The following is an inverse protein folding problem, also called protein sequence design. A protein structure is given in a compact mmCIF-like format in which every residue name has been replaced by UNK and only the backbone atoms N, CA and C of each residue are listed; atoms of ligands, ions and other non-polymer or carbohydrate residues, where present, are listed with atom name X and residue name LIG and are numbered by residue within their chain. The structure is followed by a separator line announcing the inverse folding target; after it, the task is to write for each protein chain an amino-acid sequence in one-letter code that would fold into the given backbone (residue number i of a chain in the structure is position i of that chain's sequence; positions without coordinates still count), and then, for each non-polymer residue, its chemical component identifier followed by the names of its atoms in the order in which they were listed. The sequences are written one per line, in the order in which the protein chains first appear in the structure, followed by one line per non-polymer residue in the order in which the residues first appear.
data_IF_969919850622
#
_entry.id   IF_969919850622
#
_cell.length_a   1.000
_cell.length_b   1.000
_cell.length_c   1.000
_cell.angle_alpha   90.00
_cell.angle_beta   90.00
_cell.angle_gamma   90.00
#
_symmetry.space_group_name_H-M   'P 1'
#
loop_
_entity.id
_entity.type
_entity.pdbx_description
1 polymer ?
#
# COMPACT_ATOMS: atom_id res chain seq x y z
N UNK A 1 39.81 -56.11 -63.90
CA UNK A 1 38.46 -55.32 -63.66
C UNK A 1 37.55 -55.37 -63.35
N UNK A 2 37.56 -55.38 -61.81
CA UNK A 2 36.44 -56.79 -60.92
C UNK A 2 36.04 -55.06 -60.22
N UNK A 3 34.48 -55.35 -60.78
CA UNK A 3 33.65 -54.06 -60.12
C UNK A 3 33.16 -54.72 -58.78
N UNK A 4 33.08 -53.83 -57.58
CA UNK A 4 32.42 -54.14 -56.25
C UNK A 4 31.53 -53.91 -55.70
N UNK A 5 30.34 -55.06 -56.47
CA UNK A 5 29.13 -54.34 -55.76
C UNK A 5 28.63 -54.11 -54.56
N UNK A 6 28.47 -52.65 -54.12
CA UNK A 6 27.89 -52.27 -52.48
C UNK A 6 26.92 -53.07 -52.09
N UNK A 7 26.38 -53.37 -51.48
CA UNK A 7 25.23 -53.97 -51.13
C UNK A 7 24.43 -52.55 -49.98
N UNK A 8 23.55 -51.72 -50.34
CA UNK A 8 23.11 -50.72 -49.45
C UNK A 8 21.70 -51.62 -48.53
N UNK A 9 22.31 -51.41 -46.85
CA UNK A 9 21.00 -51.64 -46.21
C UNK A 9 20.15 -50.74 -46.06
N UNK A 10 18.98 -51.02 -45.38
CA UNK A 10 18.20 -49.78 -45.25
C UNK A 10 18.24 -49.95 -43.51
N UNK A 11 18.53 -48.12 -43.00
CA UNK A 11 18.77 -48.46 -41.77
C UNK A 11 16.70 -48.18 -41.34
N UNK A 12 16.24 -48.99 -40.77
CA UNK A 12 14.95 -49.00 -40.21
C UNK A 12 15.10 -47.54 -39.17
N UNK A 13 14.82 -46.03 -39.21
CA UNK A 13 14.31 -45.26 -38.27
C UNK A 13 12.95 -45.84 -37.21
N UNK A 14 13.57 -46.39 -36.11
CA UNK A 14 12.49 -46.26 -35.02
C UNK A 14 11.81 -45.13 -34.51
N UNK A 15 11.21 -44.30 -34.94
CA UNK A 15 10.39 -42.98 -34.63
C UNK A 15 9.83 -43.27 -32.75
N UNK A 16 10.60 -43.20 -31.88
CA UNK A 16 9.51 -42.80 -30.31
C UNK A 16 9.55 -41.56 -29.97
N UNK A 17 8.24 -41.92 -30.21
CA UNK A 17 6.67 -40.96 -29.70
C UNK A 17 7.09 -40.89 -28.19
N UNK A 18 8.12 -40.13 -27.87
CA UNK A 18 8.22 -39.23 -26.67
C UNK A 18 6.81 -38.52 -26.20
N UNK A 19 5.58 -38.80 -25.56
CA UNK A 19 4.57 -38.65 -24.54
C UNK A 19 5.06 -37.24 -23.44
N UNK A 20 5.45 -36.11 -23.88
CA UNK A 20 5.87 -35.45 -22.82
C UNK A 20 4.24 -35.05 -22.41
N UNK A 21 3.83 -35.44 -21.20
CA UNK A 21 2.87 -34.88 -20.28
C UNK A 21 3.28 -33.79 -19.75
N UNK A 22 2.82 -32.41 -20.26
CA UNK A 22 2.79 -31.31 -19.78
C UNK A 22 2.10 -31.49 -17.81
N UNK A 23 3.02 -31.41 -17.06
CA UNK A 23 2.10 -31.49 -15.65
C UNK A 23 1.68 -29.91 -15.60
N UNK A 24 0.70 -29.25 -15.53
CA UNK A 24 -0.32 -28.42 -15.54
C UNK A 24 0.01 -28.25 -13.83
N UNK A 25 1.04 -27.92 -13.17
CA UNK A 25 0.82 -27.04 -11.96
C UNK A 25 0.08 -25.93 -12.02
N UNK A 26 -1.01 -26.15 -11.92
CA UNK A 26 -2.24 -24.88 -11.94
C UNK A 26 -1.93 -24.53 -10.38
N UNK A 27 -1.28 -24.07 -9.77
CA UNK A 27 -1.31 -23.29 -8.24
C UNK A 27 -2.08 -22.15 -8.76
N UNK A 28 -3.56 -22.95 -8.48
CA UNK A 28 -3.95 -21.36 -7.92
C UNK A 28 -4.19 -20.95 -6.73
N UNK A 29 -2.91 -20.02 -6.28
CA UNK A 29 -3.26 -19.72 -5.52
C UNK A 29 -4.09 -18.32 -5.30
N UNK A 30 -5.54 -18.72 -5.44
CA UNK A 30 -6.41 -17.59 -5.16
C UNK A 30 -6.62 -17.99 -3.40
N UNK A 31 -5.49 -17.74 -2.25
CA UNK A 31 -5.51 -17.14 -1.18
C UNK A 31 -6.06 -15.96 -0.98
N UNK A 32 -6.51 -15.54 -1.41
CA UNK A 32 -7.22 -14.25 -1.02
C UNK A 32 -7.30 -14.25 0.99
N UNK A 33 -6.26 -14.27 1.37
CA UNK A 33 -6.42 -13.37 2.67
C UNK A 33 -7.22 -12.28 2.87
N UNK A 34 -8.42 -12.70 3.02
CA UNK A 34 -9.44 -11.51 3.38
C UNK A 34 -8.79 -11.40 5.10
N UNK A 35 -7.92 -10.49 5.11
CA UNK A 35 -7.77 -9.63 5.93
C UNK A 35 -8.88 -9.02 6.27
N UNK A 36 -10.19 -9.72 7.54
CA UNK A 36 -10.81 -8.82 8.04
C UNK A 36 -9.90 -7.88 9.14
N UNK A 37 -10.02 -6.59 7.48
CA UNK A 37 -9.19 -5.53 8.37
C UNK A 37 -10.21 -5.11 9.66
N UNK A 38 -9.03 -5.57 11.21
CA UNK A 38 -9.69 -5.59 12.52
C UNK A 38 -9.67 -3.97 12.62
N UNK A 39 -10.55 -3.78 13.23
CA UNK A 39 -11.38 -2.50 13.73
C UNK A 39 -10.40 -1.86 14.47
N UNK A 40 -9.40 -1.09 14.51
CA UNK A 40 -9.15 0.44 15.61
C UNK A 40 -9.66 1.04 16.30
N UNK A 41 -9.13 1.57 16.69
CA UNK A 41 -9.31 3.12 17.83
C UNK A 41 -10.08 3.64 17.04
N UNK A 42 -9.11 4.23 15.22
CA UNK A 42 -9.50 5.47 14.57
C UNK A 42 -10.29 5.03 13.30
N UNK A 43 -10.78 3.72 13.56
CA UNK A 43 -11.98 3.05 12.36
C UNK A 43 -11.21 2.07 11.82
N UNK A 44 -11.09 1.10 10.45
CA UNK A 44 -10.39 0.70 9.45
C UNK A 44 -10.30 0.86 7.94
N UNK A 45 -9.12 0.33 7.35
CA UNK A 45 -9.80 0.20 6.48
C UNK A 45 -10.75 -0.09 4.91
N UNK A 46 -10.61 1.08 4.07
CA UNK A 46 -12.08 1.36 3.66
C UNK A 46 -12.00 0.47 1.88
N UNK A 47 -12.93 0.05 1.37
CA UNK A 47 -13.16 -0.39 0.01
C UNK A 47 -13.39 1.06 -0.64
N UNK A 48 -12.60 0.85 -2.18
CA UNK A 48 -12.90 2.36 -2.81
C UNK A 48 -14.38 2.33 -2.96
N UNK A 49 -14.51 1.20 -3.87
CA UNK A 49 -16.01 1.29 -4.07
C UNK A 49 -16.82 1.86 -3.54
N UNK A 50 -16.52 2.10 -2.13
CA UNK A 50 -17.62 2.71 -0.64
C UNK A 50 -17.24 4.16 -0.62
N UNK A 51 -15.95 4.14 -1.28
CA UNK A 51 -15.82 5.71 -0.59
C UNK A 51 -17.09 7.12 -1.47
N UNK A 52 -17.68 7.29 -0.32
CA UNK A 52 -18.37 8.10 -0.74
C UNK A 52 -18.24 10.14 -1.06
N UNK A 53 -16.86 10.13 -0.66
CA UNK A 53 -16.26 11.54 -1.31
C UNK A 53 -14.68 11.42 -1.26
N UNK A 54 -13.68 12.00 -1.81
CA UNK A 54 -12.30 12.61 -1.66
C UNK A 54 -11.67 13.07 -1.51
N UNK A 55 -10.83 13.30 -0.84
CA UNK A 55 -10.00 14.56 -0.31
C UNK A 55 -8.58 14.72 -0.48
N UNK A 56 -8.19 15.64 -1.10
CA UNK A 56 -6.62 15.88 -1.78
C UNK A 56 -5.97 16.39 -0.69
N UNK A 57 -4.94 16.08 -0.01
CA UNK A 57 -3.99 16.31 1.18
C UNK A 57 -2.80 16.54 0.21
N UNK A 58 -2.25 17.89 0.52
CA UNK A 58 -0.89 17.94 -0.34
C UNK A 58 0.33 17.99 0.90
N UNK A 59 1.24 17.59 1.22
CA UNK A 59 2.49 17.66 1.39
C UNK A 59 3.77 18.84 1.04
N UNK A 60 4.02 19.72 2.00
CA UNK A 60 5.06 20.82 1.41
C UNK A 60 6.52 20.46 2.21
N UNK A 61 7.55 21.22 1.75
CA UNK A 61 8.19 21.38 2.74
C UNK A 61 8.35 21.85 3.72
N UNK A 62 7.56 23.20 4.06
CA UNK A 62 6.92 24.23 5.03
C UNK A 62 6.28 23.16 6.07
N UNK A 63 6.29 21.79 6.25
CA UNK A 63 6.49 20.76 6.94
C UNK A 63 4.70 21.26 7.70
N UNK A 64 3.74 20.62 6.45
CA UNK A 64 2.41 21.22 6.69
C UNK A 64 1.62 20.61 5.78
N UNK A 65 0.36 20.53 6.27
CA UNK A 65 -0.53 19.62 5.08
C UNK A 65 -1.14 20.28 5.11
N UNK A 66 -2.40 20.37 3.34
CA UNK A 66 -3.34 21.49 3.01
C UNK A 66 -4.45 20.47 2.58
N UNK A 67 -5.63 20.63 3.10
CA UNK A 67 -5.93 20.49 4.50
C UNK A 67 -5.51 20.32 5.65
N UNK A 68 -5.03 20.86 6.60
CA UNK A 68 -5.19 20.29 8.09
C UNK A 68 -6.11 19.70 8.57
N UNK A 69 -7.17 20.52 9.07
CA UNK A 69 -8.31 19.98 9.65
C UNK A 69 -9.55 20.01 8.12
N UNK A 70 -10.02 18.77 8.91
CA UNK A 70 -10.77 17.73 7.95
C UNK A 70 -12.14 17.32 8.70
N UNK A 71 -12.82 17.55 8.49
CA UNK A 71 -14.46 17.03 8.85
C UNK A 71 -15.10 15.80 8.36
N UNK A 72 -15.40 14.79 8.98
CA UNK A 72 -16.13 13.89 8.29
C UNK A 72 -17.56 13.32 9.17
N UNK A 73 -18.32 12.32 8.63
CA UNK A 73 -19.10 12.04 9.28
C UNK A 73 -19.22 10.33 9.73
N UNK A 74 -19.56 10.15 10.91
CA UNK A 74 -19.42 8.69 11.38
C UNK A 74 -19.91 7.43 10.80
N UNK A 75 -19.10 6.66 10.19
CA UNK A 75 -19.49 6.03 9.22
C UNK A 75 -19.34 6.33 7.85
N UNK A 76 -19.02 7.29 7.45
CA UNK A 76 -17.70 7.53 5.77
C UNK A 76 -16.63 7.11 5.96
N UNK A 77 -16.95 6.85 4.53
CA UNK A 77 -15.59 6.08 3.63
C UNK A 77 -15.12 7.12 2.99
N UNK A 78 -13.65 7.96 3.48
CA UNK A 78 -13.26 8.77 2.58
C UNK A 78 -11.69 7.98 2.11
N UNK A 79 -11.67 8.69 0.72
CA UNK A 79 -9.97 8.10 -0.09
C UNK A 79 -10.03 9.55 -0.24
N UNK A 80 -8.51 9.25 0.71
CA UNK A 80 -7.16 10.38 0.81
C UNK A 80 -6.15 10.39 -0.42
N UNK A 81 -6.19 10.96 -1.52
CA UNK A 81 -5.30 11.35 -2.76
C UNK A 81 -3.90 12.23 -1.79
N UNK A 82 -2.79 11.30 -1.36
CA UNK A 82 -1.99 12.26 -1.13
C UNK A 82 -0.56 13.10 -1.88
N UNK A 83 -0.59 13.78 -2.25
CA UNK A 83 0.58 14.66 -2.93
C UNK A 83 1.60 15.26 -2.12
N UNK A 84 2.85 14.68 -2.78
CA UNK A 84 4.01 15.40 -1.88
C UNK A 84 4.49 16.41 -3.09
N UNK A 85 4.54 17.60 -2.69
CA UNK A 85 4.87 18.76 -3.16
C UNK A 85 6.05 19.35 -3.23
N UNK A 86 6.51 18.57 -2.25
CA UNK A 86 8.22 19.26 -1.81
C UNK A 86 9.29 18.40 -2.52
N UNK A 87 10.02 18.76 -1.95
CA UNK A 87 11.72 18.56 -2.36
C UNK A 87 12.10 17.25 -1.43
N UNK A 88 11.73 16.73 -0.55
CA UNK A 88 12.10 15.88 0.42
C UNK A 88 10.83 14.86 0.58
N UNK A 89 11.59 13.40 0.92
CA UNK A 89 10.10 12.64 1.69
C UNK A 89 9.83 13.09 3.17
N UNK A 90 7.96 12.78 2.06
CA UNK A 90 7.10 12.72 3.75
C UNK A 90 6.38 11.87 3.74
N UNK A 91 5.66 11.82 4.83
CA UNK A 91 4.69 10.60 5.38
C UNK A 91 3.37 11.49 5.97
N UNK A 92 2.46 10.79 5.25
CA UNK A 92 0.73 10.68 5.43
C UNK A 92 0.74 9.28 6.86
N UNK A 93 0.46 9.68 8.06
CA UNK A 93 0.41 8.68 8.72
C UNK A 93 -0.98 8.77 9.73
N UNK A 94 -2.40 8.08 9.97
CA UNK A 94 -3.41 8.06 10.52
C UNK A 94 -3.02 6.96 11.94
N UNK A 95 -3.62 7.80 12.64
CA UNK A 95 -3.73 7.40 14.66
C UNK A 95 -3.98 8.19 15.61
N UNK A 96 -4.45 7.19 16.53
CA UNK A 96 -4.66 8.05 17.71
C UNK A 96 -3.45 9.22 17.84
N UNK A 97 -3.77 9.94 18.59
CA UNK A 97 -2.30 10.81 19.35
C UNK A 97 -1.13 9.81 20.07
N UNK A 98 -1.77 8.82 20.65
CA UNK A 98 -1.22 7.76 21.31
C UNK A 98 0.02 6.79 20.50
N UNK A 99 -1.07 6.43 19.26
CA UNK A 99 -0.12 5.26 18.39
C UNK A 99 0.74 6.63 17.74
N UNK A 100 0.51 7.75 17.38
CA UNK A 100 1.54 8.24 16.46
C UNK A 100 2.81 9.23 17.41
N UNK A 101 2.59 8.99 18.85
CA UNK A 101 3.72 9.61 19.27
C UNK A 101 4.65 7.83 19.99
N UNK A 102 3.86 6.53 20.06
CA UNK A 102 4.73 5.74 19.90
C UNK A 102 5.50 5.42 18.92
N UNK A 103 4.97 5.67 17.62
CA UNK A 103 5.46 5.26 15.92
C UNK A 103 6.64 6.60 15.88
N UNK A 104 6.37 7.61 15.89
CA UNK A 104 7.43 8.51 16.37
C UNK A 104 8.99 8.02 16.75
N UNK A 105 8.48 7.37 18.29
CA UNK A 105 9.86 7.10 19.09
C UNK A 105 10.42 5.69 18.16
N UNK A 106 10.01 5.05 17.35
CA UNK A 106 10.24 3.70 16.70
C UNK A 106 11.22 4.67 15.90
N UNK A 107 10.35 5.86 15.03
CA UNK A 107 11.12 6.31 14.00
C UNK A 107 12.20 6.84 14.57
N UNK A 108 12.29 7.26 15.46
CA UNK A 108 13.81 8.08 16.05
C UNK A 108 14.97 6.70 16.31
N UNK A 109 14.31 5.78 16.61
CA UNK A 109 15.44 4.69 16.70
C UNK A 109 15.79 3.53 15.49
N UNK A 110 14.94 3.85 14.53
CA UNK A 110 15.11 3.02 13.09
C UNK A 110 14.44 3.45 12.28
N UNK A 111 15.06 4.99 11.52
CA UNK A 111 14.62 5.75 10.80
C UNK A 111 14.29 5.11 9.15
N UNK A 112 15.03 4.45 8.92
CA UNK A 112 14.94 3.76 7.67
C UNK A 112 14.11 2.34 7.71
N UNK A 113 13.57 1.81 8.56
CA UNK A 113 12.13 1.30 8.93
C UNK A 113 11.00 1.38 8.08
N UNK A 114 10.57 0.93 7.01
CA UNK A 114 9.52 1.35 5.88
C UNK A 114 8.65 -0.08 6.46
N UNK A 115 7.52 0.14 6.74
CA UNK A 115 6.19 -0.90 6.46
C UNK A 115 5.10 -0.10 5.90
N UNK A 116 4.53 -1.08 5.08
CA UNK A 116 3.56 -0.93 4.80
C UNK A 116 2.00 -1.20 5.61
N UNK A 117 1.33 -0.45 5.81
CA UNK A 117 0.05 -0.30 6.28
C UNK A 117 -0.77 0.45 5.96
N UNK A 118 -2.09 -0.22 5.97
CA UNK A 118 -3.47 0.76 4.85
C UNK A 118 -3.60 2.12 6.03
N UNK A 119 -3.43 2.40 7.26
CA UNK A 119 -3.23 3.90 7.65
C UNK A 119 -2.32 4.80 7.43
N UNK A 120 -1.66 4.42 6.63
CA UNK A 120 0.15 5.01 5.95
C UNK A 120 0.46 5.00 4.55
N UNK A 121 0.72 6.17 3.93
CA UNK A 121 1.72 6.48 2.60
C UNK A 121 2.98 7.12 3.00
N UNK A 122 4.19 6.44 2.50
CA UNK A 122 4.99 7.62 2.42
C UNK A 122 5.43 8.08 0.99
N UNK A 123 5.77 9.07 0.98
CA UNK A 123 5.67 9.50 -0.70
C UNK A 123 7.49 10.36 -0.98
N UNK A 124 7.66 9.72 -1.72
CA UNK A 124 9.16 10.66 -2.46
C UNK A 124 8.53 11.90 -2.61
N UNK A 125 9.72 12.70 -3.27
CA UNK A 125 9.34 14.10 -3.94
C UNK A 125 8.54 14.01 -5.43
N UNK A 126 7.08 15.06 -5.56
CA UNK A 126 6.80 14.77 -6.65
C UNK A 126 5.13 13.68 -6.63
N UNK A 127 5.40 12.57 -5.90
CA UNK A 127 4.72 11.59 -6.11
C UNK A 127 3.68 11.50 -5.35
N UNK A 128 2.53 10.74 -5.38
CA UNK A 128 1.02 10.88 -5.03
C UNK A 128 0.54 9.14 -4.82
N UNK A 129 -0.18 8.80 -3.73
CA UNK A 129 -1.03 7.38 -3.17
C UNK A 129 -1.61 8.32 -2.85
N UNK A 130 -2.51 6.81 -2.14
CA UNK A 130 -4.05 6.80 -1.45
C UNK A 130 -4.08 6.44 -0.12
N UNK A 131 -4.58 7.07 0.97
CA UNK A 131 -5.04 5.72 1.71
C UNK A 131 -6.54 6.15 1.84
N UNK A 132 -7.49 4.60 1.69
CA UNK A 132 -9.10 4.67 2.19
C UNK A 132 -9.34 3.95 3.33
N UNK A 133 -10.15 4.98 4.00
CA UNK A 133 -10.73 4.97 5.06
C UNK A 133 -12.01 5.02 5.98
N UNK A 134 -12.57 3.84 6.64
CA UNK A 134 -13.71 4.45 7.28
C UNK A 134 -14.05 4.54 8.67
N UNK A 135 -14.24 5.51 8.94
CA UNK A 135 -14.44 6.31 10.42
C UNK A 135 -15.72 5.91 10.81
N UNK A 136 -15.61 4.57 11.43
CA UNK A 136 -16.73 4.02 12.42
C UNK A 136 -16.94 4.64 13.24
N UNK A 137 -15.91 5.35 14.46
CA UNK A 137 -16.62 5.84 15.53
C UNK A 137 -16.19 7.23 15.75
N UNK A 138 -16.86 7.90 16.18
CA UNK A 138 -16.88 9.59 16.37
C UNK A 138 -15.77 10.07 17.42
N UNK A 139 -14.90 11.10 16.75
CA UNK A 139 -13.87 11.91 17.62
C UNK A 139 -13.31 12.19 16.79
N UNK A 140 -11.82 12.55 17.18
CA UNK A 140 -10.41 12.84 16.69
C UNK A 140 -9.67 11.73 16.29
N UNK A 141 -9.56 11.44 14.91
CA UNK A 141 -8.17 10.82 14.32
C UNK A 141 -7.15 11.91 13.69
N UNK A 142 -6.10 11.41 14.26
CA UNK A 142 -4.57 12.78 13.64
C UNK A 142 -3.89 12.18 12.36
N UNK A 143 -3.44 12.68 11.86
CA UNK A 143 -2.53 12.38 11.33
C UNK A 143 -1.30 13.16 11.18
N UNK A 144 0.17 12.49 10.81
CA UNK A 144 1.29 13.33 10.87
C UNK A 144 2.10 12.79 10.06
N UNK A 145 3.73 13.47 9.60
CA UNK A 145 4.28 12.84 9.28
C UNK A 145 5.78 12.56 10.44
N UNK A 146 5.81 11.10 10.62
CA UNK A 146 6.91 10.99 11.47
C UNK A 146 8.03 10.65 11.17
N UNK A 147 8.92 11.36 9.76
CA UNK A 147 9.76 11.55 9.56
C UNK A 147 10.61 12.78 10.37
N UNK A 148 11.99 12.51 10.78
CA UNK A 148 12.50 13.00 11.72
C UNK A 148 12.38 14.18 11.78
N UNK A 149 12.21 14.92 12.79
CA UNK A 149 12.08 16.19 13.14
C UNK A 149 10.76 16.85 12.43
N UNK A 150 9.83 16.69 11.58
CA UNK A 150 8.87 16.66 11.03
C UNK A 150 8.00 16.79 11.95
N UNK A 151 7.66 16.05 12.65
CA UNK A 151 6.43 15.81 13.77
C UNK A 151 6.81 17.28 14.63
N UNK A 152 7.82 17.52 15.23
CA UNK A 152 8.36 18.38 15.96
C UNK A 152 8.01 20.40 15.31
N UNK A 153 8.37 19.89 14.20
CA UNK A 153 7.90 21.24 13.31
C UNK A 153 6.86 21.88 12.73
N UNK A 154 5.64 20.51 13.42
CA UNK A 154 4.45 20.70 13.21
C UNK A 154 3.46 20.41 11.62
N UNK A 155 4.16 19.24 11.74
CA UNK A 155 3.36 18.45 10.03
C UNK A 155 2.68 17.27 10.89
N UNK A 156 1.91 18.26 11.38
CA UNK A 156 0.46 17.28 11.92
C UNK A 156 -0.71 18.04 11.28
N UNK A 157 -2.17 17.20 11.88
CA UNK A 157 -3.27 17.53 11.26
C UNK A 157 -4.12 16.85 11.96
N UNK A 158 -5.62 17.27 11.62
CA UNK A 158 -6.34 15.91 12.24
C UNK A 158 -7.95 15.73 11.51
N UNK A 159 -8.58 14.74 11.58
CA UNK A 159 -9.70 14.61 10.87
C UNK A 159 -10.63 14.31 12.17
N UNK A 160 -11.49 15.34 12.09
CA UNK A 160 -13.08 15.25 13.06
C UNK A 160 -14.04 14.53 12.93
N UNK A 161 -14.61 13.09 13.38
CA UNK A 161 -15.46 12.54 13.04
C UNK A 161 -16.55 13.09 13.79
N UNK A 162 -17.96 13.77 13.36
CA UNK A 162 -18.72 13.94 13.87
C UNK A 162 -20.02 12.87 14.34
N UNK A 163 -20.43 12.89 14.86
CA UNK A 163 -21.75 11.75 14.61
C UNK A 163 -22.72 12.07 13.96
N UNK A 164 -22.87 11.07 13.53
CA UNK A 164 -24.26 10.59 12.61
C UNK A 164 -25.76 11.52 13.09
#
# INVERSE_FOLDING_TARGET
MTQMIRTLRPLTLIAALALSSAAFAGGTHAGGHGHDSEETAIGKPGMASKASRTVTIEMTDNLRYTPADIQVKQGETVRFIVKNMGQVKHELSLGTQQELLEHLEQMRKFPDMEHDEPSKVTLAPGKQGEIIWQFTKAGTVNFACLMPGHYEAGMKGQVKVNKK
#
